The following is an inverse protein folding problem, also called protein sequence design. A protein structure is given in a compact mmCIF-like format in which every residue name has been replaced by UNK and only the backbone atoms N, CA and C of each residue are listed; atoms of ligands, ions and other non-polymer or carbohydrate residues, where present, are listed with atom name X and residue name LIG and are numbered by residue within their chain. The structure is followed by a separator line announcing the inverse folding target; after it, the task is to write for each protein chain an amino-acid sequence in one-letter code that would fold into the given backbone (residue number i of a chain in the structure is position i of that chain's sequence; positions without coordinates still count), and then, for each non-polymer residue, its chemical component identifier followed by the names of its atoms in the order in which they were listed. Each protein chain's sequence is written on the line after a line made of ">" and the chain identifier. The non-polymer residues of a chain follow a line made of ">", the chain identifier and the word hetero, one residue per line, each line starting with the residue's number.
data_IF_856812369427
#
_entry.id   IF_856812369427
#
_cell.length_a   1.000
_cell.length_b   1.000
_cell.length_c   1.000
_cell.angle_alpha   90.00
_cell.angle_beta   90.00
_cell.angle_gamma   90.00
#
_symmetry.space_group_name_H-M   'P 1'
#
loop_
_entity.id
_entity.type
_entity.pdbx_description
1 polymer ?
#
# COMPACT_ATOMS: atom_id res chain seq x y z
N UNK A 1 -7.89 17.05 5.67
CA UNK A 1 -8.49 17.91 4.21
C UNK A 1 -7.94 16.10 3.24
N UNK A 2 -8.89 15.41 2.64
CA UNK A 2 -8.87 14.36 1.80
C UNK A 2 -7.76 14.72 0.52
N UNK A 3 -6.83 14.43 -0.19
CA UNK A 3 -6.17 15.13 -0.92
C UNK A 3 -6.47 14.65 -2.53
N UNK A 4 -6.84 15.32 -3.24
CA UNK A 4 -7.99 14.69 -4.39
C UNK A 4 -7.05 13.68 -5.14
N UNK A 5 -5.50 12.94 -4.69
CA UNK A 5 -5.08 11.91 -4.76
C UNK A 5 -5.06 10.58 -3.62
N UNK A 6 -5.51 11.38 -2.88
CA UNK A 6 -6.17 10.07 -1.89
C UNK A 6 -7.73 9.36 -2.61
N UNK A 7 -8.31 10.14 -3.52
CA UNK A 7 -10.15 10.39 -3.64
C UNK A 7 -9.80 9.42 -5.06
N UNK A 8 -8.45 9.78 -5.55
CA UNK A 8 -8.31 9.15 -7.45
C UNK A 8 -7.31 7.63 -7.23
N UNK A 9 -6.40 7.63 -6.45
CA UNK A 9 -6.22 5.81 -5.87
C UNK A 9 -7.11 5.40 -5.41
N UNK A 10 -8.33 5.56 -4.56
CA UNK A 10 -9.43 4.64 -4.45
C UNK A 10 -10.39 4.17 -5.97
N UNK A 11 -10.21 4.73 -6.89
CA UNK A 11 -10.56 4.26 -7.93
C UNK A 11 -10.09 3.33 -8.62
N UNK A 12 -10.68 2.30 -9.21
CA UNK A 12 -9.76 1.06 -9.91
C UNK A 12 -9.11 2.19 -10.62
N UNK A 13 -7.80 1.85 -11.46
CA UNK A 13 -7.20 2.49 -12.01
C UNK A 13 -7.89 2.51 -13.70
N UNK A 14 -8.65 1.27 -13.96
CA UNK A 14 -9.27 1.11 -15.58
C UNK A 14 -10.18 2.23 -15.52
N UNK A 15 -11.22 2.85 -14.55
CA UNK A 15 -11.94 3.68 -14.47
C UNK A 15 -11.24 5.13 -14.87
N UNK A 16 -10.18 5.42 -13.90
CA UNK A 16 -9.17 6.48 -14.47
C UNK A 16 -8.41 7.04 -15.75
N UNK A 17 -8.09 5.43 -16.61
CA UNK A 17 -7.60 5.27 -18.05
C UNK A 17 -8.49 5.86 -18.97
N UNK A 18 -10.33 4.96 -18.50
CA UNK A 18 -10.73 5.29 -19.48
C UNK A 18 -11.48 6.92 -19.62
N UNK A 19 -11.87 7.31 -18.22
CA UNK A 19 -11.85 9.34 -18.25
C UNK A 19 -11.27 10.14 -19.44
N UNK A 20 -9.55 9.94 -18.92
CA UNK A 20 -8.66 10.20 -19.25
C UNK A 20 -8.53 10.60 -20.96
N UNK A 21 -9.25 9.01 -21.11
CA UNK A 21 -9.89 8.97 -23.13
C UNK A 21 -10.83 9.76 -23.49
N UNK A 22 -12.15 10.12 -22.52
CA UNK A 22 -12.98 10.30 -22.86
C UNK A 22 -12.96 12.59 -22.82
N UNK A 23 -11.75 12.70 -21.57
CA UNK A 23 -11.36 13.89 -21.63
C UNK A 23 -10.44 14.73 -23.25
N UNK A 24 -10.00 13.44 -23.81
CA UNK A 24 -9.39 13.96 -25.23
C UNK A 24 -10.15 14.43 -26.03
N UNK A 25 -11.44 13.48 -26.15
CA UNK A 25 -12.51 13.86 -27.39
C UNK A 25 -13.02 15.27 -26.51
N UNK A 26 -13.38 15.54 -25.65
CA UNK A 26 -14.31 16.88 -24.42
C UNK A 26 -13.00 17.96 -25.02
N UNK A 27 -11.51 17.48 -24.68
CA UNK A 27 -10.79 19.27 -25.54
C UNK A 27 -10.62 19.21 -26.71
N UNK A 28 -11.20 18.03 -27.60
CA UNK A 28 -11.49 18.03 -28.92
C UNK A 28 -12.56 18.89 -29.43
N UNK A 29 -13.76 18.30 -28.37
CA UNK A 29 -14.75 19.49 -29.21
C UNK A 29 -14.84 20.92 -28.34
N UNK A 30 -14.00 21.58 -27.59
CA UNK A 30 -13.57 22.74 -27.05
C UNK A 30 -12.87 23.38 -27.86
N UNK A 31 -11.61 22.48 -28.83
CA UNK A 31 -10.77 22.96 -29.71
C UNK A 31 -11.84 23.09 -31.08
N UNK A 32 -12.77 22.51 -31.47
CA UNK A 32 -13.50 22.62 -32.56
C UNK A 32 -14.52 23.87 -32.31
N UNK A 33 -14.62 24.16 -31.26
CA UNK A 33 -15.67 24.97 -30.84
C UNK A 33 -15.40 26.61 -31.02
N UNK A 34 -14.14 26.68 -30.64
CA UNK A 34 -13.03 27.87 -30.57
C UNK A 34 -12.38 27.76 -31.63
N UNK A 35 -11.81 27.52 -32.16
CA UNK A 35 -11.35 27.00 -33.22
C UNK A 35 -10.26 27.33 -33.39
N UNK A 36 -9.26 28.63 -34.42
CA UNK A 36 -7.79 29.14 -33.86
C UNK A 36 -7.94 30.07 -32.88
N UNK A 37 -8.91 30.30 -32.28
CA UNK A 37 -8.89 31.56 -31.09
C UNK A 37 -7.94 31.31 -29.56
N UNK A 38 -8.19 30.10 -29.71
CA UNK A 38 -7.43 29.39 -28.19
C UNK A 38 -6.47 27.97 -28.85
N UNK A 39 -5.62 28.59 -28.23
CA UNK A 39 -4.69 27.08 -28.39
C UNK A 39 -4.67 26.12 -27.28
N UNK A 40 -5.64 24.73 -27.46
CA UNK A 40 -5.73 23.62 -26.66
C UNK A 40 -4.72 22.61 -26.43
N UNK A 41 -3.93 22.72 -27.73
CA UNK A 41 -2.94 21.77 -27.48
C UNK A 41 -2.16 21.73 -26.40
N UNK A 42 -2.00 22.52 -24.98
CA UNK A 42 -1.24 22.50 -23.83
C UNK A 42 -2.16 21.54 -22.76
N UNK A 43 -3.11 21.23 -23.22
CA UNK A 43 -4.19 20.95 -22.55
C UNK A 43 -4.64 19.44 -22.47
N UNK A 44 -4.15 18.68 -23.74
CA UNK A 44 -4.00 17.23 -24.21
C UNK A 44 -2.71 16.68 -23.11
N UNK A 45 -1.74 17.09 -22.25
CA UNK A 45 -1.13 16.53 -21.28
C UNK A 45 -1.93 16.03 -19.60
N UNK A 46 -3.09 17.03 -20.09
CA UNK A 46 -3.45 16.28 -18.54
C UNK A 46 -4.25 14.96 -19.06
N UNK A 47 -4.98 14.42 -19.71
CA UNK A 47 -5.28 13.14 -20.25
C UNK A 47 -3.83 12.25 -20.55
N UNK A 48 -3.07 12.33 -20.81
CA UNK A 48 -1.66 11.70 -21.39
C UNK A 48 -1.02 11.31 -19.85
N UNK A 49 -1.34 12.75 -18.72
CA UNK A 49 -0.43 12.26 -17.62
C UNK A 49 -1.46 11.38 -16.55
N UNK A 50 -2.81 10.97 -16.62
CA UNK A 50 -3.80 9.94 -15.88
C UNK A 50 -3.42 8.90 -16.68
N UNK A 51 -3.14 8.88 -18.03
CA UNK A 51 -3.06 7.33 -18.79
C UNK A 51 -2.01 6.85 -18.29
N UNK A 52 -0.99 7.78 -18.14
CA UNK A 52 0.59 7.13 -17.88
C UNK A 52 0.82 6.80 -16.70
N UNK A 53 0.29 7.83 -15.62
CA UNK A 53 0.39 7.25 -13.87
C UNK A 53 -0.43 6.53 -13.61
N UNK A 54 -1.80 6.26 -14.10
CA UNK A 54 -2.65 5.29 -13.28
C UNK A 54 -2.62 3.71 -14.37
N UNK A 55 -2.77 4.28 -15.91
CA UNK A 55 -2.82 3.05 -16.75
C UNK A 55 -1.53 1.95 -16.84
N UNK A 56 -1.74 1.27 -18.16
CA UNK A 56 -0.59 0.33 -18.66
C UNK A 56 0.54 1.75 -19.66
N UNK A 57 1.66 0.71 -19.46
CA UNK A 57 2.88 1.33 -20.81
C UNK A 57 1.90 1.43 -22.13
N UNK A 58 1.03 0.97 -22.62
CA UNK A 58 0.27 0.81 -23.52
C UNK A 58 -0.82 2.10 -23.69
N UNK A 59 -1.54 2.13 -22.20
CA UNK A 59 -2.38 3.03 -22.51
C UNK A 59 -1.73 4.47 -22.53
N UNK A 60 -0.53 4.57 -21.96
CA UNK A 60 0.08 5.96 -22.16
C UNK A 60 0.49 6.26 -23.14
N UNK A 61 0.91 5.49 -24.20
CA UNK A 61 1.40 5.42 -25.45
C UNK A 61 0.07 6.27 -26.76
N UNK A 62 -0.88 5.40 -26.13
CA UNK A 62 -2.18 4.78 -26.61
C UNK A 62 -2.80 6.68 -26.87
N UNK A 63 -2.69 7.21 -25.49
CA UNK A 63 -3.49 8.53 -25.48
C UNK A 63 -2.71 9.52 -26.14
N UNK A 64 -1.17 9.57 -25.60
CA UNK A 64 0.02 10.30 -26.64
C UNK A 64 -0.62 10.39 -28.36
N UNK A 65 -0.78 9.21 -29.08
CA UNK A 65 -0.97 9.10 -30.48
C UNK A 65 -2.59 9.60 -30.62
N UNK A 66 -3.47 9.20 -29.38
CA UNK A 66 -4.66 9.61 -29.62
C UNK A 66 -4.89 11.07 -29.55
N UNK A 67 -4.21 11.56 -28.69
CA UNK A 67 -4.60 13.57 -28.11
C UNK A 67 -3.69 13.80 -29.67
N UNK A 68 -2.52 13.45 -29.81
CA UNK A 68 -2.34 14.03 -31.66
C UNK A 68 -2.90 13.84 -32.59
N UNK A 69 -3.75 12.89 -32.65
CA UNK A 69 -4.64 12.34 -33.92
C UNK A 69 -5.90 13.52 -33.60
N UNK A 70 -6.35 13.57 -32.67
CA UNK A 70 -8.07 14.23 -32.59
C UNK A 70 -7.21 16.09 -32.28
N UNK A 71 -6.11 16.57 -32.01
CA UNK A 71 -5.55 17.59 -32.21
C UNK A 71 -5.20 17.86 -33.94
N UNK A 72 -4.82 17.33 -34.59
CA UNK A 72 -4.05 17.62 -36.03
C UNK A 72 -5.37 17.24 -36.82
N UNK A 73 -6.59 16.37 -36.09
CA UNK A 73 -7.88 16.28 -37.87
C UNK A 73 -8.11 17.78 -37.13
N UNK A 74 -8.43 17.77 -36.31
CA UNK A 74 -9.43 19.95 -36.01
C UNK A 74 -8.71 20.57 -36.51
N UNK A 75 -7.84 20.86 -36.78
CA UNK A 75 -6.59 21.60 -36.76
C UNK A 75 -6.32 21.60 -38.59
N UNK A 76 -6.68 20.62 -38.76
CA UNK A 76 -7.35 20.11 -40.94
C UNK A 76 -7.93 20.59 -40.90
N UNK A 77 -9.43 20.78 -40.14
CA UNK A 77 -10.50 20.86 -40.91
C UNK A 77 -10.71 22.38 -40.56
N UNK A 78 -10.17 23.29 -39.92
CA UNK A 78 -10.13 24.90 -39.69
C UNK A 78 -9.59 25.46 -40.80
N UNK A 79 -8.22 24.90 -41.38
CA UNK A 79 -7.35 25.03 -42.48
C UNK A 79 -7.86 25.64 -44.16
N UNK A 80 -7.38 26.89 -44.25
CA UNK A 80 -8.58 27.13 -45.46
C UNK A 80 -7.69 26.75 -46.76
N UNK A 81 -6.56 26.30 -46.71
CA UNK A 81 -5.75 25.27 -47.62
C UNK A 81 -6.16 23.83 -47.45
N UNK A 82 -6.10 22.71 -48.35
CA UNK A 82 -6.53 21.58 -47.91
C UNK A 82 -4.74 21.10 -47.65
N UNK A 83 -4.42 21.02 -46.73
CA UNK A 83 -2.82 20.26 -46.12
C UNK A 83 -2.37 19.32 -46.66
N UNK A 84 -1.39 19.59 -47.63
CA UNK A 84 -0.61 18.48 -48.02
C UNK A 84 0.02 17.31 -46.56
N UNK A 85 -0.02 16.06 -47.16
CA UNK A 85 0.77 15.20 -46.22
C UNK A 85 1.78 15.31 -45.53
N UNK A 86 2.84 16.32 -46.33
CA UNK A 86 3.80 16.30 -45.67
C UNK A 86 3.68 17.72 -44.58
N UNK A 87 2.88 18.53 -45.43
CA UNK A 87 2.56 19.70 -43.69
C UNK A 87 2.04 19.20 -42.70
N UNK A 88 0.65 17.90 -42.80
CA UNK A 88 0.33 17.36 -41.42
C UNK A 88 0.95 16.59 -40.64
N UNK A 89 2.50 16.08 -41.60
CA UNK A 89 3.20 15.71 -40.99
C UNK A 89 4.10 16.34 -39.83
N UNK A 90 4.78 17.54 -40.45
CA UNK A 90 5.45 18.42 -40.12
C UNK A 90 4.94 19.17 -39.24
N UNK A 91 3.30 19.65 -39.04
CA UNK A 91 2.89 20.09 -37.76
C UNK A 91 2.52 18.95 -36.27
N UNK A 92 2.37 17.61 -36.90
CA UNK A 92 2.05 16.84 -36.04
C UNK A 92 3.49 16.05 -35.20
N UNK A 93 4.64 15.86 -36.23
CA UNK A 93 5.53 15.11 -35.28
C UNK A 93 6.58 15.51 -34.20
N UNK A 94 6.44 17.21 -34.04
CA UNK A 94 6.92 17.58 -32.89
C UNK A 94 6.11 17.29 -31.18
N UNK A 95 4.47 17.36 -31.77
CA UNK A 95 3.96 17.34 -30.38
C UNK A 95 3.49 15.53 -30.77
N UNK A 96 3.95 15.12 -31.13
CA UNK A 96 4.03 13.24 -30.88
C UNK A 96 5.28 12.95 -30.47
N UNK A 97 6.15 13.30 -30.84
CA UNK A 97 7.82 13.24 -30.38
C UNK A 97 7.37 13.84 -29.22
N UNK A 98 7.21 15.14 -28.55
CA UNK A 98 6.87 15.58 -27.23
C UNK A 98 6.04 14.54 -26.35
N UNK A 99 5.04 14.26 -26.64
CA UNK A 99 3.84 13.72 -25.82
C UNK A 99 4.16 11.90 -25.77
N UNK A 100 5.29 11.35 -26.59
CA UNK A 100 5.45 10.20 -26.51
C UNK A 100 7.02 10.75 -25.29
N UNK A 101 7.46 11.15 -25.61
CA UNK A 101 8.52 11.44 -24.37
C UNK A 101 8.62 11.55 -22.98
N UNK A 102 7.21 12.53 -23.04
CA UNK A 102 6.46 12.97 -22.14
C UNK A 102 5.47 11.47 -21.17
N UNK A 103 5.12 10.93 -21.81
CA UNK A 103 4.62 9.51 -21.52
C UNK A 103 5.30 8.69 -21.17
N UNK A 104 6.38 8.47 -22.06
CA UNK A 104 7.75 7.37 -21.47
C UNK A 104 8.59 8.06 -20.08
N UNK A 105 8.56 9.35 -20.36
CA UNK A 105 9.34 10.21 -18.44
C UNK A 105 8.32 9.57 -17.21
N UNK A 106 7.00 9.94 -17.26
CA UNK A 106 6.06 9.28 -16.40
C UNK A 106 5.70 8.29 -15.98
N UNK A 107 5.89 7.58 -16.73
CA UNK A 107 6.12 5.65 -16.89
C UNK A 107 7.36 5.05 -16.24
N UNK A 108 7.64 6.16 -16.41
CA UNK A 108 9.78 5.15 -16.02
C UNK A 108 9.65 5.79 -14.65
N UNK A 109 9.44 7.56 -14.23
CA UNK A 109 9.37 8.06 -13.07
C UNK A 109 8.26 7.34 -11.87
N UNK A 110 7.35 6.71 -12.85
CA UNK A 110 6.18 6.20 -11.88
C UNK A 110 6.91 4.38 -11.25
N UNK A 111 7.77 3.87 -12.43
CA UNK A 111 8.35 2.87 -11.97
C UNK A 111 9.44 3.06 -10.82
N UNK A 112 10.18 3.74 -11.13
CA UNK A 112 11.23 4.09 -10.09
C UNK A 112 10.67 4.56 -8.64
N UNK A 113 9.27 5.76 -8.86
CA UNK A 113 9.09 5.53 -7.79
C UNK A 113 8.44 4.33 -6.58
N UNK A 114 7.44 3.68 -7.58
CA UNK A 114 7.19 2.43 -7.38
C UNK A 114 8.30 1.20 -6.47
N UNK A 115 9.39 1.32 -6.96
CA UNK A 115 10.25 0.46 -6.57
C UNK A 115 10.95 0.86 -5.43
N UNK A 116 11.33 2.39 -5.67
CA UNK A 116 11.38 2.88 -4.16
C UNK A 116 10.79 1.95 -3.19
N UNK A 117 9.57 2.69 -3.02
CA UNK A 117 8.28 2.75 -1.98
C UNK A 117 8.18 0.56 -1.87
N UNK A 118 8.63 -0.55 -2.49
CA UNK A 118 8.86 -1.56 -2.66
C UNK A 118 10.14 -2.05 -2.26
N UNK A 119 11.62 -1.44 -2.04
CA UNK A 119 12.10 -1.70 -1.74
C UNK A 119 12.33 -1.27 -0.23
N UNK A 120 11.32 -0.46 0.56
CA UNK A 120 11.35 -0.27 1.62
C UNK A 120 11.38 -1.75 2.67
N UNK A 121 12.09 -2.18 3.29
CA UNK A 121 11.56 -3.46 3.77
C UNK A 121 11.13 -3.11 5.61
N UNK A 122 11.03 -2.07 5.88
CA UNK A 122 10.52 -1.43 7.29
C UNK A 122 9.31 -0.31 7.18
N UNK A 123 8.74 -0.50 8.11
CA UNK A 123 8.02 0.89 8.23
C UNK A 123 8.48 2.22 8.62
N UNK A 124 7.99 3.12 7.71
CA UNK A 124 9.00 4.52 7.83
C UNK A 124 8.37 5.09 9.19
N UNK A 125 7.35 4.74 10.03
CA UNK A 125 7.60 5.61 11.40
C UNK A 125 8.15 4.62 12.87
N UNK A 126 7.76 3.59 12.36
CA UNK A 126 8.55 2.30 13.78
C UNK A 126 9.96 2.00 13.39
N UNK A 127 10.03 1.98 11.94
CA UNK A 127 11.93 1.16 11.93
C UNK A 127 11.55 -0.06 11.52
N UNK A 128 10.48 -1.08 12.22
CA UNK A 128 10.13 -2.17 12.06
C UNK A 128 9.88 -3.42 10.90
N UNK A 129 9.91 -4.46 10.86
CA UNK A 129 9.24 -4.84 9.00
C UNK A 129 8.08 -4.19 8.85
N UNK A 130 7.81 -3.93 7.82
CA UNK A 130 6.52 -3.52 7.23
C UNK A 130 5.64 -5.48 6.63
N UNK A 131 4.92 -4.77 6.40
CA UNK A 131 3.55 -6.43 6.33
C UNK A 131 4.20 -7.06 4.99
N UNK A 132 5.11 -6.22 3.93
CA UNK A 132 5.51 -7.34 3.22
C UNK A 132 6.49 -8.28 3.37
N UNK A 133 7.52 -7.31 3.69
CA UNK A 133 8.82 -8.12 4.47
C UNK A 133 8.22 -9.16 5.77
N UNK A 134 7.34 -8.93 6.53
CA UNK A 134 7.21 -9.73 7.51
C UNK A 134 6.21 -11.17 6.44
N UNK A 135 5.42 -11.30 6.04
CA UNK A 135 5.10 -12.29 4.58
C UNK A 135 5.89 -12.72 4.29
N UNK A 136 7.28 -12.54 3.53
CA UNK A 136 8.21 -12.75 3.11
C UNK A 136 9.13 -13.67 4.26
N UNK A 137 9.43 -12.97 5.51
CA UNK A 137 10.07 -13.92 6.60
C UNK A 137 9.08 -15.08 7.11
N UNK A 138 7.63 -14.94 6.92
CA UNK A 138 6.36 -16.23 7.61
C UNK A 138 6.78 -16.98 6.58
N UNK A 139 7.24 -16.82 5.06
CA UNK A 139 7.11 -17.80 4.33
C UNK A 139 8.24 -18.83 4.11
N UNK A 140 9.47 -17.38 4.40
CA UNK A 140 10.56 -18.70 4.72
C UNK A 140 10.41 -19.39 6.07
N UNK A 141 10.01 -18.98 6.85
CA UNK A 141 9.88 -19.99 8.23
C UNK A 141 8.74 -20.79 8.27
N UNK A 142 7.88 -21.01 7.09
CA UNK A 142 6.62 -21.84 6.68
C UNK A 142 8.14 -23.56 6.28
N UNK A 143 9.04 -22.81 5.44
CA UNK A 143 9.36 -23.74 4.59
C UNK A 143 10.91 -24.40 5.75
N UNK A 144 11.73 -23.63 6.56
CA UNK A 144 12.40 -23.91 7.63
C UNK A 144 11.46 -24.95 8.01
N UNK A 145 10.21 -24.71 9.06
CA UNK A 145 9.44 -25.23 9.98
C UNK A 145 9.24 -26.70 9.07
N UNK A 146 8.56 -26.74 7.81
CA UNK A 146 8.63 -27.65 7.11
C UNK A 146 9.91 -28.92 6.81
N UNK A 147 10.79 -28.12 6.54
CA UNK A 147 12.44 -29.19 6.76
C UNK A 147 12.88 -29.76 7.99
N UNK A 148 12.91 -29.06 8.79
CA UNK A 148 13.49 -29.50 9.98
C UNK A 148 12.38 -30.01 11.42
N UNK A 149 11.17 -29.84 11.28
CA UNK A 149 10.25 -30.15 11.46
C UNK A 149 10.05 -29.46 13.14
N UNK A 150 9.89 -28.26 12.94
CA UNK A 150 9.73 -27.65 14.47
C UNK A 150 8.31 -26.64 14.62
N UNK A 151 7.96 -26.49 15.66
CA UNK A 151 6.74 -25.65 15.64
C UNK A 151 7.27 -24.01 15.34
N UNK A 152 6.39 -23.23 15.52
CA UNK A 152 6.86 -21.99 15.40
C UNK A 152 5.73 -21.10 15.80
N UNK A 153 5.59 -19.99 16.48
CA UNK A 153 4.16 -19.52 16.90
C UNK A 153 4.13 -17.72 16.06
N UNK A 154 3.08 -17.55 15.87
CA UNK A 154 2.40 -16.16 15.28
C UNK A 154 1.86 -15.26 15.92
N UNK A 155 2.26 -14.28 16.21
CA UNK A 155 1.04 -13.19 17.48
C UNK A 155 0.72 -12.30 16.07
N UNK A 156 -0.19 -11.95 16.55
CA UNK A 156 -0.99 -10.37 15.79
C UNK A 156 -1.67 -9.52 17.19
N UNK A 157 -0.96 -8.46 16.97
CA UNK A 157 -1.44 -7.34 18.26
C UNK A 157 -2.37 -6.23 17.34
N UNK A 158 -3.20 -5.62 18.01
CA UNK A 158 -3.77 -4.37 17.40
C UNK A 158 -4.13 -3.41 18.89
N UNK A 159 -3.69 -2.00 18.60
CA UNK A 159 -3.92 -1.36 19.76
C UNK A 159 -5.20 -0.97 20.23
N UNK A 160 -5.73 -1.24 21.16
CA UNK A 160 -7.63 -1.17 21.57
C UNK A 160 -7.50 0.77 22.15
N UNK A 161 -8.39 1.22 21.38
CA UNK A 161 -8.61 2.97 21.42
C UNK A 161 -7.42 3.76 20.91
N UNK A 162 -6.89 3.35 19.82
CA UNK A 162 -5.70 4.34 19.41
C UNK A 162 -6.43 5.19 19.10
N UNK A 163 -7.45 5.17 17.96
CA UNK A 163 -8.27 6.49 17.54
C UNK A 163 -8.54 7.89 18.52
N UNK A 164 -8.85 7.15 19.63
CA UNK A 164 -9.50 8.35 20.96
C UNK A 164 -7.76 8.62 21.17
N UNK A 165 -6.38 8.53 20.94
CA UNK A 165 -5.90 9.29 21.45
C UNK A 165 -5.07 10.11 20.26
N UNK A 166 -5.52 9.69 18.71
CA UNK A 166 -5.15 10.54 17.58
C UNK A 166 -6.47 11.78 17.97
N UNK A 167 -7.32 11.71 18.25
CA UNK A 167 -8.87 12.48 18.68
C UNK A 167 -8.24 13.45 19.96
N UNK A 168 -8.09 13.13 20.79
CA UNK A 168 -7.64 13.74 22.23
C UNK A 168 -6.60 14.78 22.18
N UNK A 169 -5.30 13.48 21.74
CA UNK A 169 -4.05 14.02 21.79
C UNK A 169 -3.17 14.61 20.68
N UNK A 170 -4.15 14.53 19.32
CA UNK A 170 -3.11 14.75 18.12
C UNK A 170 -2.61 13.48 17.39
N UNK A 171 -2.41 13.35 16.20
CA UNK A 171 -1.72 12.71 15.66
C UNK A 171 -0.35 12.34 15.91
N UNK A 172 0.64 13.48 16.42
CA UNK A 172 2.09 13.80 16.99
C UNK A 172 2.24 12.57 18.37
N UNK A 173 1.19 12.63 18.72
CA UNK A 173 0.77 11.58 20.14
C UNK A 173 0.61 10.19 19.51
N UNK A 174 -0.29 9.89 18.65
CA UNK A 174 -0.36 9.14 18.30
C UNK A 174 0.67 7.77 17.52
N UNK A 175 1.73 8.67 16.95
CA UNK A 175 2.98 8.45 16.39
C UNK A 175 4.45 7.85 17.32
N UNK A 176 3.91 8.76 18.34
CA UNK A 176 4.70 8.54 19.41
C UNK A 176 3.98 7.15 20.77
N UNK A 177 3.05 6.60 20.34
CA UNK A 177 2.30 6.02 20.84
C UNK A 177 2.59 4.71 20.17
N UNK A 178 2.77 4.73 19.00
CA UNK A 178 3.18 3.12 18.25
C UNK A 178 4.59 3.52 17.83
N UNK A 179 5.55 3.62 17.80
CA UNK A 179 6.97 4.03 18.10
C UNK A 179 6.96 3.57 19.34
N UNK A 180 6.60 3.57 20.75
CA UNK A 180 6.73 3.13 21.84
C UNK A 180 6.22 1.38 21.83
N UNK A 181 4.91 1.18 21.28
CA UNK A 181 4.55 -0.13 20.86
C UNK A 181 5.95 -0.70 20.34
N UNK A 182 6.39 -0.34 19.16
CA UNK A 182 7.23 -1.21 18.29
C UNK A 182 8.82 -1.50 19.45
N UNK A 183 8.98 -0.19 19.83
CA UNK A 183 10.16 -0.52 20.82
C UNK A 183 10.30 -1.44 22.02
N UNK A 184 8.54 -1.79 22.43
CA UNK A 184 8.29 -2.32 23.48
C UNK A 184 8.63 -4.15 23.50
N UNK A 185 8.23 -4.20 21.54
CA UNK A 185 8.41 -5.78 21.23
C UNK A 185 9.49 -5.89 20.73
N UNK A 186 10.23 -5.05 20.54
CA UNK A 186 11.56 -5.38 20.17
C UNK A 186 12.52 -5.56 21.43
N UNK A 187 12.23 -4.57 22.45
CA UNK A 187 12.80 -4.98 23.86
C UNK A 187 12.54 -6.46 24.52
N UNK A 188 11.41 -7.08 24.69
CA UNK A 188 10.75 -8.18 25.37
C UNK A 188 11.11 -9.45 24.53
N UNK A 189 11.16 -9.28 22.94
CA UNK A 189 11.07 -10.63 22.26
C UNK A 189 13.08 -10.51 21.97
N UNK A 190 12.65 -11.56 21.17
CA UNK A 190 14.52 -12.16 20.66
C UNK A 190 14.94 -11.47 19.83
N UNK A 191 16.01 -11.28 19.28
CA UNK A 191 16.81 -11.12 18.08
C UNK A 191 16.60 -11.59 16.96
N UNK A 192 15.80 -13.10 16.63
CA UNK A 192 15.94 -14.02 15.83
C UNK A 192 14.05 -13.60 15.40
N UNK A 193 13.33 -13.23 16.44
CA UNK A 193 11.99 -12.78 16.41
C UNK A 193 11.81 -11.93 15.11
N UNK A 194 11.17 -11.95 14.57
CA UNK A 194 10.88 -11.03 13.44
C UNK A 194 9.46 -10.09 13.78
N UNK A 195 9.15 -8.46 13.49
CA UNK A 195 8.41 -8.15 14.42
C UNK A 195 8.27 -6.55 13.08
N UNK A 196 7.29 -7.27 13.48
CA UNK A 196 6.38 -6.20 12.29
C UNK A 196 5.25 -5.04 12.47
N UNK A 197 5.01 -3.96 11.97
CA UNK A 197 3.87 -3.27 11.72
C UNK A 197 3.51 -3.63 10.72
N UNK A 198 2.41 -3.80 10.45
CA UNK A 198 1.25 -4.89 9.52
C UNK A 198 0.34 -3.25 8.60
N UNK A 199 0.27 -1.96 9.54
CA UNK A 199 -0.76 -0.54 9.21
C UNK A 199 -1.40 -0.20 10.05
N UNK A 200 -1.88 0.95 10.52
CA UNK A 200 -2.26 1.76 11.00
C UNK A 200 -2.22 1.28 12.56
N UNK A 201 -2.49 0.72 13.45
CA UNK A 201 -2.12 0.34 14.57
C UNK A 201 -2.12 -1.05 14.62
N UNK A 202 -2.01 -2.00 13.87
CA UNK A 202 -1.84 -3.24 13.60
C UNK A 202 -0.24 -4.08 13.86
N UNK A 203 0.04 -4.83 14.97
CA UNK A 203 1.70 -5.44 14.35
C UNK A 203 1.54 -6.87 14.47
N UNK A 204 2.61 -7.78 14.10
CA UNK A 204 2.27 -8.88 14.13
C UNK A 204 4.11 -9.37 14.45
N UNK A 205 3.86 -10.48 15.02
CA UNK A 205 5.17 -11.37 15.30
C UNK A 205 5.48 -12.49 15.43
N UNK A 206 6.51 -13.30 14.34
CA UNK A 206 6.78 -14.37 14.09
C UNK A 206 7.91 -15.01 15.10
N UNK A 207 7.28 -15.68 15.65
CA UNK A 207 8.41 -16.44 16.66
C UNK A 207 8.67 -17.82 16.01
N UNK A 208 10.39 -17.99 15.95
CA UNK A 208 10.75 -18.91 15.38
C UNK A 208 10.92 -20.35 16.31
N UNK A 209 11.21 -21.58 15.35
CA UNK A 209 11.38 -22.49 16.60
C UNK A 209 10.80 -21.80 18.32
N UNK A 210 9.47 -21.75 18.33
CA UNK A 210 8.93 -21.46 19.90
C UNK A 210 7.75 -21.94 19.73
N UNK A 211 7.84 -22.87 21.07
CA UNK A 211 6.11 -23.49 21.73
C UNK A 211 5.44 -22.87 21.92
N UNK A 212 4.36 -23.81 22.37
CA UNK A 212 2.94 -23.31 23.37
C UNK A 212 3.33 -21.97 24.32
N UNK A 213 4.20 -22.61 24.94
CA UNK A 213 4.42 -22.29 26.77
C UNK A 213 5.74 -21.22 26.28
N UNK A 214 6.27 -21.29 25.60
CA UNK A 214 7.35 -20.23 24.95
C UNK A 214 6.70 -18.99 24.83
N UNK A 215 5.86 -19.39 23.96
CA UNK A 215 5.04 -18.07 23.08
C UNK A 215 4.48 -17.33 24.70
N UNK A 216 3.78 -18.35 25.25
CA UNK A 216 3.44 -17.54 26.25
C UNK A 216 3.81 -16.72 27.46
N UNK A 217 5.04 -17.62 27.65
CA UNK A 217 5.66 -16.76 28.69
C UNK A 217 6.44 -15.31 27.79
N UNK A 218 6.63 -15.88 26.73
CA UNK A 218 6.92 -14.54 25.68
C UNK A 218 5.93 -13.27 25.62
N UNK A 219 4.74 -13.43 25.70
CA UNK A 219 3.39 -12.47 25.41
C UNK A 219 2.95 -11.96 26.87
N UNK A 220 3.42 -13.00 28.14
CA UNK A 220 2.82 -12.52 29.36
C UNK A 220 3.64 -11.49 29.76
N UNK A 221 4.87 -11.57 29.38
CA UNK A 221 6.36 -10.41 29.55
C UNK A 221 5.85 -9.39 28.66
N UNK A 222 6.05 -9.42 27.12
CA UNK A 222 5.43 -8.03 26.43
C UNK A 222 3.90 -7.46 26.71
N UNK A 223 2.93 -8.32 26.86
CA UNK A 223 1.71 -7.77 27.98
C UNK A 223 1.54 -6.47 29.30
N UNK A 224 2.36 -7.41 29.90
CA UNK A 224 2.78 -6.47 31.08
C UNK A 224 3.98 -5.03 30.76
N UNK A 225 4.84 -5.33 29.54
CA UNK A 225 5.47 -4.32 29.49
C UNK A 225 5.10 -3.24 28.70
N UNK A 226 4.45 -3.74 27.52
CA UNK A 226 3.77 -2.92 27.21
C UNK A 226 2.11 -1.77 28.04
N UNK A 227 1.44 -2.42 28.97
CA UNK A 227 0.51 -1.63 30.14
C UNK A 227 1.37 -0.80 30.87
N UNK A 228 2.62 -0.99 31.55
CA UNK A 228 3.73 0.09 32.37
C UNK A 228 3.95 0.76 31.51
N UNK A 229 4.32 0.91 30.25
CA UNK A 229 4.69 1.77 29.48
C UNK A 229 3.67 2.73 28.92
N UNK A 230 2.52 2.17 28.62
CA UNK A 230 1.32 3.08 28.19
C UNK A 230 0.56 3.41 29.64
N UNK A 231 0.79 3.44 30.60
CA UNK A 231 0.15 3.97 31.82
C UNK A 231 1.64 5.21 32.70
N UNK A 232 3.21 4.89 32.18
CA UNK A 232 4.16 5.96 32.01
C UNK A 232 3.80 6.81 31.66
N UNK A 233 3.56 6.91 30.04
CA UNK A 233 3.30 8.33 28.95
C UNK A 233 1.84 8.87 29.30
N UNK A 234 0.57 7.86 30.31
CA UNK A 234 -0.12 8.99 30.30
C UNK A 234 -1.37 8.21 29.21
N UNK A 235 -1.40 7.15 28.36
CA UNK A 235 -1.94 7.00 27.32
C UNK A 235 -3.26 5.76 27.45
N UNK A 236 -4.38 6.11 27.54
CA UNK A 236 -5.42 5.32 28.09
C UNK A 236 -5.54 4.06 26.92
N UNK A 237 -4.75 3.48 26.75
CA UNK A 237 -5.14 2.12 25.50
C UNK A 237 -4.37 1.41 25.71
N UNK A 238 -5.24 -0.11 25.39
CA UNK A 238 -4.59 -1.73 25.90
C UNK A 238 -4.62 -2.40 24.58
N UNK A 239 -4.55 -3.40 24.53
CA UNK A 239 -4.17 -4.57 23.52
C UNK A 239 -4.65 -5.32 23.49
N UNK A 240 -5.41 -5.85 22.43
CA UNK A 240 -6.24 -7.60 21.72
C UNK A 240 -4.78 -8.06 21.01
N UNK A 241 -4.31 -9.31 21.72
CA UNK A 241 -3.39 -10.06 21.30
C UNK A 241 -3.65 -11.67 20.97
N UNK A 242 -3.52 -11.91 19.86
CA UNK A 242 -3.97 -13.30 19.27
C UNK A 242 -2.24 -14.09 19.26
N UNK A 243 -2.12 -15.24 19.74
CA UNK A 243 -1.14 -15.88 20.04
C UNK A 243 -1.44 -17.22 19.43
N UNK A 244 -0.95 -17.70 18.27
CA UNK A 244 -1.02 -18.74 17.64
C UNK A 244 0.00 -19.93 17.38
N UNK A 245 0.39 -21.08 18.19
CA UNK A 245 1.69 -21.53 17.92
C UNK A 245 1.14 -23.18 16.62
N UNK A 246 1.88 -22.91 15.41
CA UNK A 246 1.55 -23.77 14.71
C UNK A 246 2.76 -25.63 14.79
N UNK A 247 2.29 -26.34 15.28
CA UNK A 247 2.78 -27.92 15.82
C UNK A 247 2.38 -28.78 14.37
N UNK A 248 1.59 -28.61 13.93
CA UNK A 248 1.67 -28.80 12.42
C UNK A 248 1.57 -27.83 11.35
N UNK A 249 1.95 -27.97 9.95
CA UNK A 249 2.08 -26.88 9.08
C UNK A 249 0.59 -26.27 8.99
N UNK A 250 0.51 -25.12 8.86
CA UNK A 250 -0.59 -24.91 7.30
C UNK A 250 -0.62 -25.09 6.27
N UNK A 251 -1.51 -25.06 5.72
CA UNK A 251 -1.35 -25.64 4.14
C UNK A 251 -0.80 -24.23 3.68
N UNK A 252 -0.83 -22.82 3.80
CA UNK A 252 -0.22 -21.26 2.88
C UNK A 252 0.12 -20.61 4.33
N UNK A 253 0.39 -19.49 3.68
CA UNK A 253 1.03 -18.08 4.91
C UNK A 253 -0.69 -17.72 4.51
N UNK A 254 -1.53 -17.43 4.00
CA UNK A 254 -2.73 -16.67 4.27
C UNK A 254 -3.40 -17.85 5.30
N UNK A 255 -3.40 -19.02 5.53
CA UNK A 255 -4.08 -19.78 6.62
C UNK A 255 -3.64 -19.32 7.52
N UNK A 256 -2.44 -19.82 7.74
CA UNK A 256 -1.77 -18.65 9.07
C UNK A 256 -1.86 -17.49 9.92
N UNK A 257 -2.50 -16.17 8.33
CA UNK A 257 -2.56 -15.24 9.00
C UNK A 257 -3.98 -14.77 9.12
N UNK A 258 -4.87 -15.74 8.60
CA UNK A 258 -6.12 -15.51 8.55
C UNK A 258 -6.96 -16.20 10.13
N UNK A 259 -6.01 -17.30 10.64
CA UNK A 259 -6.09 -18.00 12.10
C UNK A 259 -5.69 -17.15 13.37
N UNK A 260 -4.41 -16.10 12.38
CA UNK A 260 -3.88 -15.19 14.09
C UNK A 260 -4.71 -14.03 13.70
N UNK A 261 -5.05 -13.61 12.79
CA UNK A 261 -6.14 -12.45 12.80
C UNK A 261 -7.62 -12.80 13.26
N UNK A 262 -8.32 -13.74 13.10
CA UNK A 262 -9.29 -14.10 14.04
C UNK A 262 -9.05 -14.41 15.23
N UNK A 263 -8.03 -14.85 15.68
CA UNK A 263 -7.94 -15.08 17.50
C UNK A 263 -7.81 -13.61 18.12
N UNK A 264 -6.94 -12.98 17.66
CA UNK A 264 -6.71 -11.55 17.90
C UNK A 264 -8.35 -10.33 18.10
N UNK A 265 -9.06 -10.68 16.86
CA UNK A 265 -9.95 -10.36 16.86
C UNK A 265 -11.16 -10.84 17.67
N UNK A 266 -11.20 -12.29 17.88
CA UNK A 266 -12.16 -12.84 19.40
C UNK A 266 -11.50 -11.95 20.67
N UNK A 267 -10.57 -11.46 20.68
CA UNK A 267 -10.48 -10.99 22.05
C UNK A 267 -10.40 -9.81 22.01
N UNK A 268 -10.43 -8.99 20.80
CA UNK A 268 -11.23 -8.06 20.32
C UNK A 268 -12.10 -7.64 20.84
N UNK A 269 -13.18 -8.79 20.29
CA UNK A 269 -14.65 -8.29 20.35
C UNK A 269 -15.35 -8.90 22.34
N UNK A 270 -14.30 -9.53 22.67
CA UNK A 270 -14.59 -10.20 23.77
C UNK A 270 -14.66 -8.86 24.89
N UNK A 271 -13.33 -9.14 25.15
CA UNK A 271 -13.03 -7.74 26.67
C UNK A 271 -12.12 -7.19 26.44
N UNK A 272 -11.10 -6.86 25.40
CA UNK A 272 -9.70 -6.28 25.08
C UNK A 272 -9.43 -6.54 26.54
N UNK A 273 -8.15 -6.03 26.02
CA UNK A 273 -7.16 -6.02 26.90
C UNK A 273 -6.71 -7.56 27.37
N UNK A 274 -6.41 -7.75 26.70
CA UNK A 274 -6.29 -9.63 26.93
C UNK A 274 -5.26 -10.43 26.01
N UNK A 275 -4.94 -11.59 25.87
CA UNK A 275 -3.93 -11.90 24.99
C UNK A 275 -4.28 -13.87 24.91
N UNK A 276 -4.93 -14.11 23.66
CA UNK A 276 -5.64 -15.62 23.70
C UNK A 276 -4.35 -15.95 22.93
N UNK A 277 -4.63 -17.49 23.72
CA UNK A 277 -3.58 -18.63 22.78
C UNK A 277 -4.32 -19.86 22.49
N UNK A 278 -3.51 -20.47 21.54
CA UNK A 278 -4.04 -21.49 20.41
C UNK A 278 -3.16 -22.46 19.98
N UNK A 279 -2.97 -23.70 19.83
CA UNK A 279 -2.58 -24.58 19.30
C UNK A 279 -2.99 -24.67 17.96
N UNK A 280 -2.81 -24.56 17.11
CA UNK A 280 -2.80 -25.48 15.65
C UNK A 280 -2.39 -26.63 15.54
N UNK A 281 -3.19 -27.32 15.39
CA UNK A 281 -3.36 -29.19 14.98
C UNK A 281 -4.04 -29.56 14.21
N UNK A 282 -3.06 -29.99 13.29
CA UNK A 282 -4.88 -30.56 11.73
C UNK A 282 -5.28 -31.96 12.56
N UNK A 283 -6.60 -32.24 12.59
CA UNK A 283 -7.26 -33.17 12.78
C UNK A 283 -6.12 -34.36 11.81
N UNK A 284 -5.79 -35.28 12.19
CA UNK A 284 -4.99 -36.54 11.50
C UNK A 284 -6.46 -37.19 11.00
#
# INVERSE_FOLDING_TARGET
>A
MKTIFSILENRAPKTITKLSFVLIFVLGAVQFIFGKTINIAPFYVFPLLFSSWYGSRATGMLSAVMSVLVYVIIEAAFSRVSPTLNALLFFAAPYLAAYLLLAILIINFRNVHRTEVIAADTDNLTGLYNARSFYAELANELLRSKRYDHAFSLAYLDVDNFKGINDSLGHAAGDRLLKEVGNCLVSSLRATDVIARLGGDEYACLLPETDQEEARLAFLKTADLLKKRMAKNRWHVSFSIGVITFENLPEDIKEAIDLADKLMYSVKNDNKDNVAYQVYRTKG
#
